data_IF_025526929993
#
_entry.id   IF_025526929993
#
_cell.length_a   1.000
_cell.length_b   1.000
_cell.length_c   1.000
_cell.angle_alpha   90.00
_cell.angle_beta   90.00
_cell.angle_gamma   90.00
#
_symmetry.space_group_name_H-M   'P 1'
#
loop_
_entity.id
_entity.type
_entity.pdbx_description
1 polymer ?
#
# COMPACT_ATOMS: atom_id res chain seq x y z
N UNK A 1 13.27 5.85 -14.34
CA UNK A 1 12.49 5.28 -13.56
C UNK A 1 11.14 5.82 -13.93
N UNK A 2 10.01 4.49 -13.59
CA UNK A 2 8.58 5.29 -14.36
C UNK A 2 8.19 5.32 -12.78
N UNK A 3 7.61 6.17 -12.34
CA UNK A 3 6.85 6.26 -10.61
C UNK A 3 5.94 5.63 -10.60
N UNK A 4 4.92 5.23 -11.54
CA UNK A 4 4.14 4.24 -11.40
C UNK A 4 4.58 2.86 -11.30
N UNK A 5 5.47 2.48 -11.96
CA UNK A 5 6.06 1.08 -11.25
C UNK A 5 6.65 0.99 -10.22
N UNK A 6 7.29 2.00 -9.49
CA UNK A 6 8.01 2.10 -7.98
C UNK A 6 7.14 1.92 -6.86
N UNK A 7 5.75 2.82 -7.05
CA UNK A 7 4.30 2.85 -6.42
C UNK A 7 4.26 1.27 -6.04
N UNK A 8 3.84 0.45 -7.30
CA UNK A 8 3.57 -0.76 -7.49
C UNK A 8 4.38 -1.55 -7.07
N UNK A 9 5.89 -1.79 -7.27
CA UNK A 9 7.44 -2.80 -6.26
C UNK A 9 6.72 -2.21 -5.03
N UNK A 10 6.61 -1.07 -4.28
CA UNK A 10 6.62 -0.65 -3.01
C UNK A 10 4.64 -1.63 -2.14
N UNK A 11 3.81 -1.00 -3.11
CA UNK A 11 2.59 -1.84 -2.83
C UNK A 11 2.61 -3.75 -2.81
N UNK A 12 3.38 -4.18 -3.73
CA UNK A 12 3.98 -5.44 -3.45
C UNK A 12 4.82 -6.10 -2.69
N UNK A 13 5.46 -5.22 -2.77
CA UNK A 13 6.63 -5.68 -1.54
C UNK A 13 5.98 -5.45 0.10
N UNK A 14 4.90 -4.67 0.59
CA UNK A 14 4.19 -4.65 1.69
C UNK A 14 3.78 -5.48 1.74
N UNK A 15 2.93 -6.20 0.60
CA UNK A 15 1.70 -6.92 0.71
C UNK A 15 2.52 -8.17 1.06
N UNK A 16 3.53 -8.72 0.32
CA UNK A 16 4.65 -9.73 0.43
C UNK A 16 4.85 -9.97 2.03
N UNK A 17 5.17 -8.86 2.37
CA UNK A 17 5.79 -8.74 4.21
C UNK A 17 4.71 -8.86 4.76
N UNK A 18 3.46 -8.97 4.53
CA UNK A 18 2.67 -9.32 5.27
C UNK A 18 1.59 -10.69 4.90
N UNK A 19 2.41 -11.57 4.18
CA UNK A 19 2.12 -12.85 3.73
C UNK A 19 0.40 -13.07 3.29
N UNK A 20 0.39 -11.81 2.42
CA UNK A 20 -1.23 -12.07 1.72
C UNK A 20 -0.77 -11.86 0.48
N UNK A 21 -1.73 -12.68 -0.08
CA UNK A 21 -2.03 -12.96 -1.90
C UNK A 21 -3.09 -11.39 -2.25
N UNK A 22 -2.96 -11.10 -3.70
CA UNK A 22 -3.67 -9.98 -3.70
C UNK A 22 -5.05 -10.42 -3.60
N UNK A 23 -5.99 -11.36 -3.34
CA UNK A 23 -7.27 -11.75 -3.13
C UNK A 23 -7.89 -11.48 -1.59
N UNK A 24 -6.66 -11.95 -1.12
CA UNK A 24 -7.06 -11.62 0.68
C UNK A 24 -6.53 -9.98 0.91
N UNK A 25 -5.61 -9.46 0.36
CA UNK A 25 -5.29 -7.96 0.52
C UNK A 25 -6.93 -7.15 -0.30
N UNK A 26 -7.58 -7.40 -1.06
CA UNK A 26 -8.75 -7.24 -1.78
C UNK A 26 -9.42 -7.41 -1.25
N UNK A 27 -9.95 -8.74 -0.41
CA UNK A 27 -10.72 -8.43 0.80
C UNK A 27 -10.78 -8.17 2.00
N UNK A 28 -9.95 -7.62 2.60
CA UNK A 28 -9.84 -7.09 3.77
C UNK A 28 -10.15 -5.66 3.54
N UNK A 29 -9.98 -4.92 2.47
CA UNK A 29 -9.63 -3.61 1.96
C UNK A 29 -10.73 -3.27 1.40
N UNK A 30 -11.59 -4.52 1.06
CA UNK A 30 -12.70 -3.91 0.20
C UNK A 30 -12.54 -3.68 -1.36
N UNK A 31 -11.19 -3.66 -1.95
CA UNK A 31 -10.79 -2.86 -3.07
C UNK A 31 -11.07 -4.52 -3.97
N UNK A 32 -10.92 -4.20 -5.51
CA UNK A 32 -11.02 -5.51 -5.91
C UNK A 32 -9.61 -5.74 -6.26
N UNK A 33 -9.52 -7.34 -6.75
CA UNK A 33 -8.17 -7.75 -7.02
C UNK A 33 -7.35 -7.58 -8.20
N UNK A 34 -8.41 -6.98 -9.31
CA UNK A 34 -8.08 -6.49 -10.26
C UNK A 34 -7.10 -5.42 -10.35
N UNK A 35 -7.85 -4.41 -9.28
CA UNK A 35 -7.57 -3.16 -9.12
C UNK A 35 -6.30 -2.75 -8.68
N UNK A 36 -5.56 -3.93 -6.94
CA UNK A 36 -4.58 -4.19 -6.55
C UNK A 36 -3.49 -4.42 -7.80
N UNK A 37 -3.70 -5.44 -8.89
CA UNK A 37 -3.03 -6.07 -10.14
C UNK A 37 -2.17 -4.78 -10.49
N UNK A 38 -3.61 -3.90 -11.08
CA UNK A 38 -3.16 -3.23 -11.75
C UNK A 38 -1.85 -1.91 -11.20
N UNK A 39 -2.19 -1.93 -10.04
CA UNK A 39 -0.99 -1.11 -9.18
C UNK A 39 0.21 -1.41 -8.95
N UNK A 40 0.09 -2.90 -8.60
CA UNK A 40 1.32 -3.92 -8.43
C UNK A 40 2.06 -3.44 -9.89
N UNK A 41 1.49 -3.65 -10.67
CA UNK A 41 1.82 -3.74 -12.26
C UNK A 41 2.47 -2.68 -12.96
N UNK A 42 1.98 -1.39 -12.19
CA UNK A 42 2.10 0.54 -12.35
C UNK A 42 1.41 0.91 -13.42
N UNK A 43 0.22 -0.23 -13.78
CA UNK A 43 -0.33 0.55 -15.49
C UNK A 43 -1.35 1.47 -14.69
N UNK A 44 -1.42 1.72 -13.35
CA UNK A 44 -2.53 2.39 -13.04
C UNK A 44 -1.50 2.82 -11.78
N UNK A 45 -2.63 3.91 -10.90
CA UNK A 45 -1.79 4.50 -9.79
C UNK A 45 -2.87 4.86 -8.41
N UNK A 46 -2.61 4.10 -6.88
CA UNK A 46 -3.82 4.53 -6.16
C UNK A 46 -3.73 5.96 -6.11
N UNK A 47 -4.92 6.32 -5.55
CA UNK A 47 -5.39 7.83 -5.50
C UNK A 47 -5.46 7.44 -3.40
N UNK A 48 -5.29 8.83 -3.06
CA UNK A 48 -5.07 9.83 -1.59
C UNK A 48 -5.88 8.73 -1.17
N UNK A 49 -6.82 8.46 -0.99
CA UNK A 49 -8.15 7.03 -0.21
C UNK A 49 -7.62 5.82 -0.83
N UNK A 50 -7.59 5.17 -1.28
CA UNK A 50 -6.80 4.00 -1.93
C UNK A 50 -5.15 3.78 -0.91
N UNK A 51 -5.07 4.31 -1.01
CA UNK A 51 -3.12 4.64 -0.27
C UNK A 51 -3.66 4.12 1.55
N UNK A 52 -4.70 5.16 2.11
CA UNK A 52 -4.56 5.35 3.07
C UNK A 52 -5.05 3.92 3.79
N UNK A 53 -6.17 3.46 2.52
CA UNK A 53 -6.46 2.16 3.17
C UNK A 53 -5.30 1.15 3.10
N UNK A 54 -4.91 1.01 1.73
CA UNK A 54 -3.50 0.29 2.01
C UNK A 54 -2.38 0.41 2.91
N UNK A 55 -2.50 1.02 3.35
CA UNK A 55 -1.21 1.85 4.33
C UNK A 55 -2.06 0.90 5.79
N UNK A 56 -2.86 0.80 6.19
CA UNK A 56 -4.08 0.41 7.60
C UNK A 56 -3.60 -1.55 7.44
N UNK A 57 -3.65 -1.92 6.51
CA UNK A 57 -3.60 -3.06 6.39
C UNK A 57 -2.47 -3.58 5.41
N UNK A 58 -1.19 -2.88 5.21
CA UNK A 58 -0.23 -3.32 5.00
C UNK A 58 0.91 -3.09 6.13
N UNK A 59 0.65 -2.02 7.06
CA UNK A 59 1.06 -1.69 7.49
C UNK A 59 2.63 -1.04 7.47
N UNK A 60 2.48 0.17 7.06
CA UNK A 60 3.81 0.88 6.07
C UNK A 60 2.74 2.38 5.53
N UNK A 61 4.17 3.12 5.25
CA UNK A 61 3.28 4.69 5.52
C UNK A 61 2.39 5.06 3.96
N UNK A 62 1.28 5.56 4.05
CA UNK A 62 0.85 6.01 2.70
C UNK A 62 1.41 6.82 1.88
N UNK A 63 2.09 7.90 2.35
CA UNK A 63 3.06 8.82 1.75
C UNK A 63 4.84 7.82 1.71
N UNK A 64 4.83 6.68 2.08
CA UNK A 64 5.90 5.85 1.49
C UNK A 64 5.44 5.31 0.44
N UNK A 65 4.02 4.57 0.32
CA UNK A 65 3.29 3.57 -0.81
C UNK A 65 3.39 4.49 -2.01
N UNK A 66 3.46 6.03 -1.76
CA UNK A 66 3.15 7.07 -3.12
C UNK A 66 4.07 7.79 -2.98
N UNK A 67 5.85 7.16 -2.84
CA UNK A 67 6.92 7.80 -3.18
C UNK A 67 6.74 9.27 -2.70
N UNK A 68 6.61 9.76 -1.24
CA UNK A 68 6.50 11.08 -0.97
C UNK A 68 7.38 10.99 0.00
N UNK A 69 7.96 9.88 0.55
CA UNK A 69 9.09 9.71 1.95
C UNK A 69 9.47 8.22 1.57
N UNK A 70 10.94 8.12 2.02
CA UNK A 70 11.80 6.80 1.66
C UNK A 70 11.36 6.23 2.79
N UNK A 71 11.11 6.69 4.36
CA UNK A 71 11.13 5.89 4.89
C UNK A 71 9.93 5.07 5.63
N UNK A 72 9.57 3.69 5.34
CA UNK A 72 8.22 2.46 5.66
C UNK A 72 7.41 2.95 6.18
N UNK A 73 7.98 4.11 7.55
CA UNK A 73 7.09 4.18 8.83
C UNK A 73 6.82 6.01 9.13
N UNK A 74 7.36 6.81 8.13
CA UNK A 74 7.17 7.94 8.16
C UNK A 74 6.36 9.01 9.14
N UNK A 75 5.03 8.70 8.36
CA UNK A 75 4.28 9.60 9.24
C UNK A 75 2.95 8.50 9.69
N UNK A 76 3.90 7.19 9.47
CA UNK A 76 2.57 6.38 10.81
C UNK A 76 3.07 6.01 11.65
N UNK A 77 2.24 7.02 12.77
CA UNK A 77 2.08 7.16 14.07
C UNK A 77 1.25 5.79 14.58
N UNK A 78 1.63 4.76 15.11
CA UNK A 78 0.80 3.74 15.61
C UNK A 78 -0.04 4.94 16.84
N UNK A 79 -1.21 5.06 16.59
CA UNK A 79 -1.63 5.38 18.40
C UNK A 79 -1.44 4.52 19.55
N UNK A 80 -0.34 4.63 20.02
CA UNK A 80 -0.37 4.29 21.20
C UNK A 80 -1.35 4.42 22.05
N UNK A 81 -2.21 3.17 22.36
CA UNK A 81 -2.98 2.77 23.05
C UNK A 81 -2.34 3.35 24.59
N UNK A 82 -2.41 4.05 24.91
CA UNK A 82 -2.59 4.61 26.22
C UNK A 82 -4.28 4.12 26.67
N UNK A 83 -3.52 3.25 27.15
CA UNK A 83 -4.00 2.12 27.98
C UNK A 83 -4.79 3.09 29.55
#
# INVERSE_FOLDING_TARGET
>A
MNLKKIIGCRITQARKANGLTIKELGSRTNLVATRIGNWEQGTRTPGPEEAKILSKELKVAASWLLCITDNPHGEWIERVQIS
#
